data_IF_488153907193
#
_entry.id   IF_488153907193
#
_cell.length_a   1.000
_cell.length_b   1.000
_cell.length_c   1.000
_cell.angle_alpha   90.00
_cell.angle_beta   90.00
_cell.angle_gamma   90.00
#
_symmetry.space_group_name_H-M   'P 1'
#
loop_
_entity.id
_entity.type
_entity.pdbx_description
1 polymer ?
#
# COMPACT_ATOMS: atom_id res chain seq x y z
N UNK A 1 -9.77 -9.05 -11.39
CA UNK A 1 -10.38 -8.60 -10.94
C UNK A 1 -10.01 -7.83 -9.88
N UNK A 2 -10.45 -6.42 -9.62
CA UNK A 2 -10.38 -5.39 -8.56
C UNK A 2 -10.17 -5.86 -7.45
N UNK A 3 -9.23 -5.03 -6.30
CA UNK A 3 -8.83 -5.24 -5.39
C UNK A 3 -10.61 -5.27 -4.02
N UNK A 4 -10.48 -5.55 -2.56
CA UNK A 4 -11.36 -5.47 -2.00
C UNK A 4 -10.96 -4.40 -0.88
N UNK A 5 -11.79 -4.17 -0.38
CA UNK A 5 -11.95 -2.54 0.80
C UNK A 5 -10.86 -3.05 2.13
N UNK A 6 -10.81 -4.89 2.45
CA UNK A 6 -9.77 -5.14 2.87
C UNK A 6 -7.72 -5.00 2.62
N UNK A 7 -8.26 -5.53 1.29
CA UNK A 7 -6.87 -5.36 0.98
C UNK A 7 -6.40 -4.19 0.84
N UNK A 8 -6.72 -3.29 0.28
CA UNK A 8 -6.54 -1.75 0.15
C UNK A 8 -6.05 -1.31 1.57
N UNK A 9 -7.14 -1.53 2.89
CA UNK A 9 -6.66 -0.86 4.74
C UNK A 9 -5.40 -2.02 4.49
N UNK A 10 -5.10 -3.04 4.07
CA UNK A 10 -3.92 -3.40 4.13
C UNK A 10 -2.84 -2.53 3.39
N UNK A 11 -2.99 -2.59 2.90
CA UNK A 11 -1.72 -2.11 1.49
C UNK A 11 -1.61 -1.00 2.09
N UNK A 12 -2.55 0.22 2.22
CA UNK A 12 -2.51 1.86 2.71
C UNK A 12 -1.72 1.03 4.37
N UNK A 13 -2.34 0.40 5.26
CA UNK A 13 -1.71 -0.05 6.66
C UNK A 13 -0.27 0.32 6.41
N UNK A 14 0.28 -0.96 5.59
CA UNK A 14 1.51 -1.19 5.35
C UNK A 14 2.63 -0.20 4.67
N UNK A 15 1.85 0.60 3.75
CA UNK A 15 2.67 1.70 3.56
C UNK A 15 2.84 2.65 4.53
N UNK A 16 1.89 2.92 5.65
CA UNK A 16 1.95 3.97 6.48
C UNK A 16 3.42 3.51 7.90
N UNK A 17 3.00 2.14 7.68
CA UNK A 17 3.56 1.70 8.95
C UNK A 17 5.45 1.94 7.87
N UNK A 18 5.45 1.38 6.93
CA UNK A 18 7.11 1.75 6.30
C UNK A 18 7.45 3.06 6.59
N UNK A 19 6.68 3.93 6.05
CA UNK A 19 6.99 5.54 5.89
C UNK A 19 7.20 6.14 7.55
N UNK A 20 6.62 5.50 8.52
CA UNK A 20 6.48 5.64 9.98
C UNK A 20 7.94 5.32 10.50
N UNK A 21 8.48 4.01 10.23
CA UNK A 21 9.45 3.19 10.40
C UNK A 21 10.57 4.21 9.62
N UNK A 22 10.58 4.77 8.12
CA UNK A 22 11.55 5.16 7.87
C UNK A 22 12.13 6.57 8.56
N UNK A 23 11.25 7.17 9.28
CA UNK A 23 11.06 8.20 9.69
C UNK A 23 11.81 8.26 11.02
N UNK A 24 11.81 7.08 11.91
CA UNK A 24 12.29 6.93 13.24
C UNK A 24 13.92 6.19 13.11
N UNK A 25 14.01 6.40 13.61
CA UNK A 25 15.70 6.28 13.72
C UNK A 25 15.85 5.10 14.66
N UNK A 26 14.99 5.21 15.90
CA UNK A 26 15.21 3.89 16.83
C UNK A 26 14.66 3.00 16.28
N UNK A 27 13.33 2.86 15.61
CA UNK A 27 12.60 1.75 14.84
C UNK A 27 13.78 0.99 13.57
N UNK A 28 14.44 1.82 12.72
CA UNK A 28 15.42 1.75 12.08
C UNK A 28 16.23 1.00 12.67
N UNK A 29 17.34 1.17 13.72
CA UNK A 29 17.60 0.89 14.51
C UNK A 29 17.45 -0.82 15.57
N UNK A 30 15.94 -1.14 15.11
CA UNK A 30 15.75 -1.73 16.02
C UNK A 30 15.16 -2.16 17.35
N UNK A 31 15.47 -0.44 17.78
CA UNK A 31 15.34 -0.28 19.08
C UNK A 31 14.26 -0.22 20.14
N UNK A 32 12.99 -0.10 18.98
CA UNK A 32 11.80 0.36 19.27
C UNK A 32 11.11 -0.99 18.44
N UNK A 33 9.96 -1.68 18.96
CA UNK A 33 9.26 -2.53 17.94
C UNK A 33 7.88 -1.35 16.86
N UNK A 34 8.00 -1.84 15.92
CA UNK A 34 7.26 -1.24 14.96
C UNK A 34 6.03 -1.65 15.37
N UNK A 35 5.14 -2.54 15.23
CA UNK A 35 4.16 -2.64 15.73
C UNK A 35 3.72 -2.34 16.90
N UNK A 36 4.41 -2.32 18.50
CA UNK A 36 4.34 -1.48 19.34
C UNK A 36 3.96 -0.33 19.33
N UNK A 37 4.94 0.84 18.49
CA UNK A 37 5.31 2.04 18.10
C UNK A 37 3.76 2.56 17.12
N UNK A 38 3.74 1.73 16.34
CA UNK A 38 2.20 1.75 15.35
C UNK A 38 1.42 2.17 16.33
N UNK A 39 0.75 0.90 17.53
CA UNK A 39 0.33 0.79 18.61
C UNK A 39 -0.33 1.83 19.21
N UNK A 40 1.28 2.08 19.68
CA UNK A 40 0.95 3.47 20.64
C UNK A 40 0.77 5.02 20.20
N UNK A 41 0.80 5.06 19.00
CA UNK A 41 0.12 6.34 18.49
C UNK A 41 -0.90 6.93 17.94
N UNK A 42 -1.83 5.89 18.46
CA UNK A 42 -3.06 5.87 18.96
C UNK A 42 -4.27 5.95 17.29
N UNK A 43 -5.32 6.45 17.18
CA UNK A 43 -6.33 6.52 16.23
C UNK A 43 -5.70 7.83 15.61
N UNK A 44 -5.51 8.88 16.60
CA UNK A 44 -5.46 10.01 15.70
C UNK A 44 -4.43 10.23 15.07
N UNK A 45 -2.86 9.66 15.56
CA UNK A 45 -1.33 9.64 14.76
C UNK A 45 -1.60 9.16 13.86
N UNK A 46 -2.11 7.73 13.82
CA UNK A 46 -2.43 6.80 12.64
C UNK A 46 -3.08 7.40 11.13
N UNK A 47 -4.13 8.07 11.72
CA UNK A 47 -4.78 8.67 10.97
C UNK A 47 -3.73 10.06 9.69
N UNK A 48 -3.29 10.72 10.70
CA UNK A 48 -2.60 11.75 10.25
C UNK A 48 -1.35 11.45 9.03
N UNK A 49 -1.35 10.05 9.51
CA UNK A 49 -0.39 9.46 8.18
C UNK A 49 -1.26 9.00 7.32
N UNK A 50 -1.88 8.05 7.15
CA UNK A 50 -2.86 7.55 6.32
C UNK A 50 -3.34 8.17 5.58
N UNK A 51 -4.24 9.82 6.18
CA UNK A 51 -4.69 10.28 5.06
C UNK A 51 -3.86 10.81 3.66
N UNK A 52 -3.12 11.71 3.98
CA UNK A 52 -1.93 12.17 3.28
C UNK A 52 -1.64 10.56 2.01
N UNK A 53 -1.13 9.93 2.39
CA UNK A 53 -0.84 8.40 1.59
C UNK A 53 -2.24 7.73 1.11
N UNK A 54 -3.41 7.92 1.52
CA UNK A 54 -4.27 7.59 0.72
C UNK A 54 -4.49 7.71 -0.37
N UNK A 55 -4.81 9.61 -0.44
CA UNK A 55 -4.96 10.46 -1.36
C UNK A 55 -3.38 9.72 -2.43
N UNK A 56 -2.66 9.46 -2.31
CA UNK A 56 -1.79 9.19 -3.10
C UNK A 56 -1.25 8.24 -3.89
N UNK A 57 -2.33 6.97 -2.99
CA UNK A 57 -1.59 5.39 -3.34
C UNK A 57 -2.95 4.65 -3.73
N UNK A 58 -4.30 5.13 -3.09
CA UNK A 58 -5.50 4.61 -3.55
C UNK A 58 -5.79 4.85 -5.04
N UNK A 59 -5.93 6.15 -5.44
CA UNK A 59 -6.25 6.19 -7.45
C UNK A 59 -5.31 5.58 -8.11
N UNK A 60 -3.62 5.34 -7.64
CA UNK A 60 -3.10 4.03 -7.97
C UNK A 60 -3.19 2.43 -8.45
N UNK A 61 -3.90 2.31 -7.48
CA UNK A 61 -4.49 0.81 -7.41
C UNK A 61 -5.46 0.70 -7.86
N UNK A 62 -6.29 1.56 -7.77
CA UNK A 62 -7.97 1.78 -8.39
C UNK A 62 -7.21 1.60 -9.84
N UNK A 63 -6.76 2.28 -10.40
CA UNK A 63 -5.72 2.32 -12.04
C UNK A 63 -5.33 1.02 -12.79
N UNK A 64 -4.86 0.30 -11.85
CA UNK A 64 -3.94 -1.14 -12.09
C UNK A 64 -4.85 -1.91 -12.59
N UNK A 65 -4.48 -2.38 -14.02
CA UNK A 65 -5.04 -3.52 -14.75
C UNK A 65 -5.89 -4.40 -13.69
N UNK A 66 -6.63 -5.12 -14.15
CA UNK A 66 -7.49 -6.41 -13.81
C UNK A 66 -5.96 -7.51 -14.05
N UNK A 67 -5.86 -8.58 -13.14
CA UNK A 67 -5.01 -9.40 -13.22
C UNK A 67 -6.08 -10.79 -12.57
N UNK A 68 -5.41 -11.57 -13.33
CA UNK A 68 -5.98 -13.15 -12.54
C UNK A 68 -5.43 -13.08 -11.31
N UNK A 69 -6.19 -13.60 -10.17
CA UNK A 69 -6.31 -13.53 -9.24
C UNK A 69 -5.84 -15.50 -8.94
N UNK A 70 -5.25 -16.09 -8.10
CA UNK A 70 -4.58 -17.34 -7.83
C UNK A 70 -4.31 -17.65 -5.86
N UNK A 71 -5.24 -18.40 -5.91
CA UNK A 71 -5.96 -18.77 -4.26
C UNK A 71 -4.60 -19.44 -3.61
N UNK A 72 -4.23 -17.83 -2.34
CA UNK A 72 -2.62 -18.19 -2.15
C UNK A 72 -1.45 -17.30 -2.51
N UNK A 73 -1.95 -16.58 -3.43
CA UNK A 73 -1.12 -15.80 -4.26
C UNK A 73 -1.43 -14.07 -4.07
N UNK A 74 -0.30 -13.27 -3.84
CA UNK A 74 -0.28 -11.98 -4.25
C UNK A 74 -0.66 -11.96 -5.66
N UNK A 75 -1.16 -10.21 -6.13
CA UNK A 75 -1.36 -10.02 -7.34
C UNK A 75 -0.75 -9.41 -8.00
N UNK A 76 -0.02 -9.74 -9.03
CA UNK A 76 1.61 -9.57 -9.49
C UNK A 76 1.29 -8.65 -10.45
N UNK A 77 2.21 -7.57 -10.55
CA UNK A 77 2.15 -6.12 -11.45
C UNK A 77 3.16 -6.19 -11.80
N UNK A 78 3.98 -6.16 -12.85
CA UNK A 78 4.97 -5.37 -13.91
C UNK A 78 5.52 -3.84 -13.40
N UNK A 79 6.52 -3.66 -12.91
CA UNK A 79 6.87 -2.53 -12.78
C UNK A 79 6.56 -1.24 -13.82
N UNK A 80 6.56 -2.13 -15.41
CA UNK A 80 5.44 -1.00 -16.58
C UNK A 80 4.35 -0.68 -16.03
N UNK A 81 3.81 -1.40 -16.11
CA UNK A 81 2.14 -1.69 -15.75
C UNK A 81 1.65 -0.47 -14.39
N UNK A 82 3.10 -0.66 -13.31
CA UNK A 82 2.94 0.44 -11.79
C UNK A 82 3.08 1.41 -12.43
N UNK A 83 4.11 2.11 -12.87
CA UNK A 83 4.38 2.90 -13.84
C UNK A 83 3.18 3.66 -14.41
N UNK A 84 2.92 3.18 -15.81
CA UNK A 84 1.34 3.90 -16.45
C UNK A 84 0.40 4.13 -15.58
N UNK A 85 0.47 2.89 -14.42
CA UNK A 85 -1.08 3.66 -13.66
C UNK A 85 -0.69 4.94 -12.84
N UNK A 86 0.88 4.81 -12.30
CA UNK A 86 1.18 6.17 -11.60
C UNK A 86 1.54 7.39 -12.55
N UNK A 87 1.91 7.09 -13.58
CA UNK A 87 1.77 8.15 -15.23
C UNK A 87 0.30 8.81 -15.06
N UNK A 88 -0.78 7.99 -15.67
CA UNK A 88 -1.76 8.52 -15.83
C UNK A 88 -2.48 8.73 -14.36
N UNK A 89 -2.26 8.97 -13.45
CA UNK A 89 -3.08 9.56 -12.17
C UNK A 89 -1.99 10.64 -11.63
N UNK A 90 -0.85 10.88 -11.98
CA UNK A 90 -0.15 11.83 -11.96
C UNK A 90 -0.38 13.10 -12.86
N UNK A 91 -0.38 14.09 -12.37
CA UNK A 91 -0.92 15.37 -13.27
C UNK A 91 0.16 16.04 -13.55
N UNK A 92 -0.06 17.14 -14.59
CA UNK A 92 1.34 17.73 -15.21
C UNK A 92 1.78 18.90 -14.14
N UNK A 93 1.72 18.74 -12.83
CA UNK A 93 1.90 19.96 -12.07
C UNK A 93 3.64 20.21 -12.28
N UNK A 94 4.20 21.02 -12.03
CA UNK A 94 5.76 20.78 -11.87
C UNK A 94 6.83 20.70 -12.76
N UNK A 95 7.62 21.61 -13.33
CA UNK A 95 8.90 21.22 -14.33
C UNK A 95 8.71 19.56 -14.67
N UNK A 96 9.33 19.25 -15.53
CA UNK A 96 9.87 17.67 -15.85
C UNK A 96 10.45 17.14 -14.74
N UNK A 97 11.54 17.76 -14.10
CA UNK A 97 12.27 17.00 -13.02
C UNK A 97 11.45 16.98 -12.18
N UNK A 98 10.35 17.85 -11.27
CA UNK A 98 9.67 17.20 -10.17
C UNK A 98 8.57 16.28 -10.35
N UNK A 99 8.24 16.76 -11.33
CA UNK A 99 7.10 15.46 -11.95
C UNK A 99 7.96 13.70 -12.26
N UNK A 100 9.11 13.86 -12.68
CA UNK A 100 9.90 12.47 -12.64
C UNK A 100 10.41 11.69 -11.38
N UNK A 101 10.88 12.91 -10.39
CA UNK A 101 11.00 12.85 -9.32
C UNK A 101 9.55 12.44 -8.26
N UNK A 102 8.52 12.38 -8.70
CA UNK A 102 7.33 12.92 -8.15
C UNK A 102 6.46 11.28 -8.42
N UNK A 103 7.11 10.82 -9.50
CA UNK A 103 6.64 9.13 -10.51
C UNK A 103 7.42 8.46 -9.82
N UNK A 104 8.81 8.62 -9.76
CA UNK A 104 9.41 7.55 -9.10
C UNK A 104 9.31 7.39 -7.54
N UNK A 105 8.94 8.41 -6.84
CA UNK A 105 8.15 7.99 -5.12
C UNK A 105 7.12 7.40 -4.96
N UNK A 106 6.18 8.06 -6.10
CA UNK A 106 4.67 7.16 -6.01
C UNK A 106 4.64 5.50 -7.06
N UNK A 107 5.77 5.48 -7.39
CA UNK A 107 6.06 3.68 -7.73
C UNK A 107 6.67 3.27 -6.62
N UNK A 108 7.68 3.65 -5.79
CA UNK A 108 8.24 3.00 -4.70
C UNK A 108 6.78 2.83 -3.75
N UNK A 109 6.31 3.96 -3.23
CA UNK A 109 5.42 4.00 -2.32
C UNK A 109 3.84 2.90 -2.93
N UNK A 110 3.71 2.80 -4.15
CA UNK A 110 2.92 1.45 -4.74
C UNK A 110 3.37 0.25 -4.25
N UNK A 111 4.22 0.22 -4.91
CA UNK A 111 4.81 -1.16 -4.56
C UNK A 111 5.16 -1.67 -3.15
N UNK A 112 5.42 -0.59 -2.36
CA UNK A 112 5.07 -1.01 -0.99
C UNK A 112 3.45 -1.68 -0.55
N UNK A 113 2.90 -0.59 -0.99
CA UNK A 113 1.62 -1.05 -0.65
C UNK A 113 1.02 -2.67 -1.40
N UNK A 114 1.79 -2.77 -2.70
CA UNK A 114 1.18 -4.44 -3.08
C UNK A 114 1.86 -5.25 -2.15
N UNK A 115 3.31 -4.80 -1.88
CA UNK A 115 3.82 -5.89 -1.14
C UNK A 115 3.32 -6.28 0.09
N UNK A 116 2.85 -5.32 0.52
CA UNK A 116 1.42 -5.48 1.78
C UNK A 116 -0.29 -5.92 1.97
N UNK A 117 -0.16 -6.42 0.74
CA UNK A 117 -1.34 -6.90 0.23
C UNK A 117 -1.35 -7.98 0.76
N UNK A 118 -2.35 -9.21 1.10
CA UNK A 118 -2.30 -10.64 1.89
C UNK A 118 -2.76 -11.47 0.41
N UNK A 119 -1.77 -12.54 0.51
CA UNK A 119 -2.16 -13.43 -0.21
C UNK A 119 -3.94 -13.51 -0.77
N UNK A 120 -4.19 -13.67 -2.03
CA UNK A 120 -5.66 -13.86 -2.26
C UNK A 120 -6.33 -15.00 -1.53
N UNK A 121 -8.04 -14.67 -0.92
CA UNK A 121 -8.24 -15.56 -0.76
C UNK A 121 -9.61 -15.98 -1.14
N UNK A 122 -10.25 -17.23 -2.04
CA UNK A 122 -11.41 -16.98 -2.30
C UNK A 122 -12.67 -16.99 -1.54
N UNK A 123 -13.59 -16.30 -1.97
CA UNK A 123 -14.76 -15.85 -0.63
C UNK A 123 -15.70 -17.23 -0.92
N UNK A 124 -15.47 -17.76 -1.74
CA UNK A 124 -16.83 -18.93 -2.17
C UNK A 124 -16.07 -20.51 -1.51
N UNK A 125 -14.51 -20.11 -1.40
CA UNK A 125 -13.76 -21.31 0.22
C UNK A 125 -13.97 -20.92 1.77
N UNK A 126 -14.80 -19.79 1.81
CA UNK A 126 -14.78 -19.60 3.15
C UNK A 126 -15.46 -20.56 4.55
N UNK A 127 -15.08 -21.23 4.91
CA UNK A 127 -15.08 -22.53 5.67
C UNK A 127 -15.22 -21.98 7.03
N UNK A 128 -16.43 -21.66 7.49
CA UNK A 128 -16.46 -21.98 8.73
C UNK A 128 -15.94 -22.59 9.80
N UNK A 129 -15.13 -22.27 10.45
CA UNK A 129 -14.49 -23.33 11.22
C UNK A 129 -15.87 -23.57 12.51
N UNK A 130 -15.38 -24.90 13.16
CA UNK A 130 -17.12 -25.49 14.03
C UNK A 130 -16.73 -25.29 14.95
N UNK A 131 -16.06 -24.14 15.58
CA UNK A 131 -15.76 -23.76 17.21
C UNK A 131 -16.42 -22.77 17.22
N UNK A 132 -17.67 -22.51 17.67
CA UNK A 132 -18.47 -22.01 18.44
C UNK A 132 -17.67 -22.24 20.33
#
# INVERSE_FOLDING_TARGET
>A
MQFSEAELTAALTGVAKAAFAAQSKEIRKGKVDLEQAWLDLGGYGRYQLLEPLGSQVLPILIALPDVTRVVGERPAYSTAEIRAAVEETTGEEGGRLRRKALVLARVALTQTALANVPPWSDPDTFVVPDSL
#
